data_IF_051471269265
#
_entry.id   IF_051471269265
#
_cell.length_a   1.000
_cell.length_b   1.000
_cell.length_c   1.000
_cell.angle_alpha   90.00
_cell.angle_beta   90.00
_cell.angle_gamma   90.00
#
_symmetry.space_group_name_H-M   'P 1'
#
loop_
_entity.id
_entity.type
_entity.pdbx_description
1 polymer ?
#
# COMPACT_ATOMS: atom_id res chain seq x y z
N UNK A 1 99.37 -2.59 1.37
CA UNK A 1 99.41 -1.94 0.06
C UNK A 1 98.44 -2.89 -0.57
N UNK A 2 97.16 -1.95 -0.59
CA UNK A 2 96.17 -2.83 -1.20
C UNK A 2 95.20 -1.09 -1.80
N UNK A 3 94.96 -0.79 -3.55
CA UNK A 3 94.85 -0.02 -4.00
C UNK A 3 92.65 -0.15 -3.72
N UNK A 4 92.60 1.19 -3.45
CA UNK A 4 91.34 1.49 -4.03
C UNK A 4 90.81 1.40 -5.46
N UNK A 5 89.66 0.88 -5.42
CA UNK A 5 89.03 0.77 -7.20
C UNK A 5 87.58 1.61 -6.71
N UNK A 6 87.42 3.03 -7.45
CA UNK A 6 86.75 4.02 -6.84
C UNK A 6 85.54 3.37 -8.17
N UNK A 7 84.23 3.25 -7.49
CA UNK A 7 83.05 2.83 -8.29
C UNK A 7 81.69 4.29 -7.78
N UNK A 8 82.08 4.48 -9.09
CA UNK A 8 80.91 5.98 -9.07
C UNK A 8 80.17 5.33 -9.52
N UNK A 9 78.77 5.68 -8.93
CA UNK A 9 77.46 5.21 -8.92
C UNK A 9 76.70 6.31 -9.11
N UNK A 10 76.70 6.97 -10.48
CA UNK A 10 75.57 7.67 -11.01
C UNK A 10 73.72 7.89 -10.39
N UNK A 11 73.40 7.84 -9.37
CA UNK A 11 72.61 7.98 -9.13
C UNK A 11 71.47 8.68 -10.24
N UNK A 12 71.00 8.49 -10.82
CA UNK A 12 69.46 9.22 -11.59
C UNK A 12 68.44 9.82 -10.70
N UNK A 13 68.51 11.12 -10.93
CA UNK A 13 67.72 12.42 -10.25
C UNK A 13 66.28 12.19 -10.46
N UNK A 14 65.51 11.59 -8.93
CA UNK A 14 64.26 11.49 -9.10
C UNK A 14 63.65 12.51 -10.39
N UNK A 15 62.90 12.48 -11.59
CA UNK A 15 62.36 12.91 -12.44
C UNK A 15 61.37 13.34 -11.49
N UNK A 16 60.62 14.68 -11.06
CA UNK A 16 59.40 15.19 -10.80
C UNK A 16 58.53 15.25 -11.92
N UNK A 17 57.95 14.27 -12.49
CA UNK A 17 56.81 13.83 -13.23
C UNK A 17 55.88 14.96 -12.76
N UNK A 18 55.81 15.95 -13.24
CA UNK A 18 54.92 17.52 -12.90
C UNK A 18 53.65 16.59 -13.63
N UNK A 19 52.67 15.64 -12.89
CA UNK A 19 51.51 15.44 -13.46
C UNK A 19 50.92 16.75 -13.80
N UNK A 20 50.55 16.64 -15.86
CA UNK A 20 49.70 17.94 -15.67
C UNK A 20 48.61 17.87 -15.21
N UNK A 21 47.43 18.93 -14.82
CA UNK A 21 46.13 18.90 -13.95
C UNK A 21 45.73 18.39 -14.85
N UNK A 22 45.00 17.14 -14.75
CA UNK A 22 43.95 16.94 -15.31
C UNK A 22 42.72 17.48 -15.48
N UNK A 23 42.51 18.19 -16.51
CA UNK A 23 41.27 19.24 -17.16
C UNK A 23 40.11 18.48 -17.59
N UNK A 24 39.49 18.33 -16.26
CA UNK A 24 38.11 17.84 -15.92
C UNK A 24 37.65 17.71 -14.81
N UNK A 25 38.83 17.51 -13.71
CA UNK A 25 37.97 17.02 -12.24
C UNK A 25 37.05 18.06 -11.52
N UNK A 26 36.07 18.58 -11.61
CA UNK A 26 35.09 19.01 -11.15
C UNK A 26 35.73 19.28 -9.49
N UNK A 27 35.74 20.32 -8.76
CA UNK A 27 36.17 20.63 -7.38
C UNK A 27 35.25 19.60 -6.61
N UNK A 28 35.56 18.90 -5.73
CA UNK A 28 35.32 18.38 -4.92
C UNK A 28 34.13 18.77 -3.97
N UNK A 29 34.24 20.40 -3.84
CA UNK A 29 32.88 21.15 -3.24
C UNK A 29 31.69 21.30 -4.65
N UNK A 30 32.32 21.71 -5.47
CA UNK A 30 31.03 21.17 -6.31
C UNK A 30 30.00 20.37 -6.59
N UNK A 31 31.04 19.23 -6.55
CA UNK A 31 29.99 18.00 -6.55
C UNK A 31 29.29 17.83 -5.54
N UNK A 32 29.58 18.24 -3.83
CA UNK A 32 29.03 17.92 -2.70
C UNK A 32 27.61 19.18 -2.79
N UNK A 33 27.95 20.25 -3.42
CA UNK A 33 26.69 21.29 -3.84
C UNK A 33 26.03 20.78 -4.44
N UNK A 34 25.84 20.12 -5.83
CA UNK A 34 25.36 19.42 -6.62
C UNK A 34 24.08 18.28 -5.75
N UNK A 35 24.84 17.66 -4.96
CA UNK A 35 24.24 16.44 -4.53
C UNK A 35 23.45 16.70 -3.33
N UNK A 36 23.67 18.04 -2.60
CA UNK A 36 23.05 18.52 -2.12
C UNK A 36 22.02 19.24 -2.44
N UNK A 37 21.88 19.56 -3.33
CA UNK A 37 20.71 20.37 -4.40
C UNK A 37 19.64 19.39 -4.67
N UNK A 38 20.54 18.29 -5.09
CA UNK A 38 19.44 17.02 -5.51
C UNK A 38 18.43 16.23 -4.68
N UNK A 39 19.70 16.58 -3.42
CA UNK A 39 19.17 15.63 -2.26
C UNK A 39 17.67 16.79 -1.61
N UNK A 40 18.14 17.89 -2.04
CA UNK A 40 16.87 18.97 -1.23
C UNK A 40 15.57 18.81 -2.30
N UNK A 41 16.00 18.50 -3.61
CA UNK A 41 14.75 18.46 -4.66
C UNK A 41 14.10 16.78 -4.54
N UNK A 42 15.00 16.10 -4.14
CA UNK A 42 14.13 14.15 -3.54
C UNK A 42 13.65 14.80 -2.49
N UNK A 43 13.59 15.66 -1.62
CA UNK A 43 13.24 15.85 -0.14
C UNK A 43 11.75 16.78 -0.81
N UNK A 44 11.20 17.46 -1.39
CA UNK A 44 10.55 18.20 -1.73
C UNK A 44 9.73 17.38 -2.88
N UNK A 45 9.98 16.15 -3.85
CA UNK A 45 9.37 15.55 -4.19
C UNK A 45 9.13 14.05 -3.20
N UNK A 46 9.83 13.73 -1.96
CA UNK A 46 9.17 13.35 -1.34
C UNK A 46 8.25 13.55 0.02
N UNK A 47 7.85 14.99 -0.38
CA UNK A 47 6.96 15.79 1.04
C UNK A 47 5.77 16.16 -0.10
N UNK A 48 6.00 15.98 -1.20
CA UNK A 48 4.92 15.88 -2.28
C UNK A 48 3.55 14.82 -1.76
N UNK A 49 2.14 15.65 -1.34
CA UNK A 49 1.11 15.20 -0.95
C UNK A 49 0.77 13.79 -1.21
N UNK A 50 0.55 13.93 -2.69
CA UNK A 50 0.60 12.81 -3.97
C UNK A 50 1.25 11.46 -3.04
N UNK A 51 2.66 11.70 -3.69
CA UNK A 51 3.70 10.35 -2.87
C UNK A 51 3.13 10.32 -1.66
N UNK A 52 2.78 11.23 -1.15
CA UNK A 52 2.89 10.26 0.55
C UNK A 52 0.90 10.01 0.37
N UNK A 53 -0.05 10.22 -0.41
CA UNK A 53 -1.13 9.49 -0.63
C UNK A 53 -0.89 8.13 -1.05
N UNK A 54 -0.31 7.93 -2.08
CA UNK A 54 0.16 6.47 -2.98
C UNK A 54 1.44 5.66 -2.15
N UNK A 55 2.10 6.35 -1.29
CA UNK A 55 2.53 5.35 -0.89
C UNK A 55 2.23 4.86 0.72
N UNK A 56 1.22 5.82 1.04
CA UNK A 56 -0.09 5.27 2.28
C UNK A 56 -1.05 4.23 1.73
N UNK A 57 -1.48 4.45 0.70
CA UNK A 57 -2.23 3.38 -0.07
C UNK A 57 -1.80 2.11 -0.80
N UNK A 58 -0.16 2.17 -0.65
CA UNK A 58 0.86 0.65 -0.92
C UNK A 58 0.76 -0.28 0.08
N UNK A 59 1.34 0.96 1.36
CA UNK A 59 0.92 0.16 2.86
C UNK A 59 -0.15 -0.47 3.12
N UNK A 60 -1.34 0.44 2.97
CA UNK A 60 -2.40 -0.12 3.27
C UNK A 60 -3.06 -1.47 2.36
N UNK A 61 -2.84 -1.32 1.17
CA UNK A 61 -2.79 -2.94 -0.03
C UNK A 61 -2.03 -3.45 0.73
N UNK A 62 -0.83 -3.66 0.93
CA UNK A 62 0.18 -5.04 1.36
C UNK A 62 0.21 -5.33 2.94
N UNK A 63 -0.60 -4.61 3.80
CA UNK A 63 -1.08 -5.20 5.46
C UNK A 63 -2.01 -5.81 4.77
N UNK A 64 -3.35 -5.23 3.80
CA UNK A 64 -4.44 -6.17 3.73
C UNK A 64 -4.12 -7.17 2.75
N UNK A 65 -3.09 -7.34 1.79
CA UNK A 65 -2.67 -8.38 1.37
C UNK A 65 -2.27 -9.78 2.49
N UNK A 66 -1.15 -8.78 3.28
CA UNK A 66 -0.36 -9.83 4.35
C UNK A 66 -1.81 -10.80 4.72
N UNK A 67 -2.62 -9.91 5.53
CA UNK A 67 -3.51 -10.60 6.50
C UNK A 67 -4.81 -11.28 5.89
N UNK A 68 -4.94 -11.35 4.53
CA UNK A 68 -5.90 -12.17 4.09
C UNK A 68 -4.79 -13.07 3.72
N UNK A 69 -3.72 -12.92 3.45
CA UNK A 69 -2.74 -13.78 3.09
C UNK A 69 -2.84 -14.98 4.39
N UNK A 70 -2.53 -14.79 5.30
CA UNK A 70 -2.64 -15.09 6.92
C UNK A 70 -4.05 -15.81 7.37
N UNK A 71 -5.10 -15.06 6.95
CA UNK A 71 -6.46 -15.87 7.23
C UNK A 71 -6.69 -17.00 6.05
N UNK A 72 -6.36 -16.69 4.83
CA UNK A 72 -6.26 -18.21 3.40
C UNK A 72 -5.36 -19.04 4.09
N UNK A 73 -4.31 -19.17 4.81
CA UNK A 73 -3.52 -20.01 4.86
C UNK A 73 -3.87 -20.34 6.33
N UNK A 74 -4.24 -20.11 7.20
CA UNK A 74 -4.72 -20.58 8.78
C UNK A 74 -6.03 -21.03 8.06
N UNK A 75 -6.82 -20.96 7.49
CA UNK A 75 -7.90 -21.63 7.23
C UNK A 75 -7.66 -22.90 6.17
N UNK A 76 -6.37 -22.68 5.40
CA UNK A 76 -6.02 -24.01 4.71
C UNK A 76 -5.70 -25.14 5.27
N UNK A 77 -5.02 -24.97 6.63
CA UNK A 77 -4.13 -25.61 7.95
C UNK A 77 -5.67 -25.99 8.75
N UNK A 78 -6.71 -25.64 8.87
CA UNK A 78 -7.93 -26.03 9.51
C UNK A 78 -8.27 -26.99 8.50
N UNK A 79 -8.43 -26.69 7.74
CA UNK A 79 -9.10 -27.80 6.69
C UNK A 79 -8.45 -28.81 6.11
N UNK A 80 -6.85 -28.67 6.05
CA UNK A 80 -6.09 -30.00 5.79
C UNK A 80 -6.23 -30.80 7.34
N UNK A 81 -6.69 -30.71 8.33
CA UNK A 81 -6.43 -31.58 9.75
C UNK A 81 -7.93 -31.67 9.61
N UNK A 82 -9.04 -31.18 9.37
CA UNK A 82 -10.45 -31.69 9.39
C UNK A 82 -10.58 -32.78 8.21
N UNK A 83 -9.99 -32.12 6.95
CA UNK A 83 -10.10 -33.06 5.56
C UNK A 83 -9.37 -34.84 6.36
N UNK A 84 -7.85 -34.57 7.05
CA UNK A 84 -7.36 -36.25 7.59
C UNK A 84 -8.32 -36.62 8.18
N UNK A 85 -9.05 -35.79 9.48
CA UNK A 85 -10.11 -36.37 10.29
C UNK A 85 -10.95 -36.84 9.90
N UNK A 86 -11.73 -36.07 8.61
CA UNK A 86 -12.99 -36.73 8.22
C UNK A 86 -13.06 -37.59 6.99
N UNK A 87 -11.83 -37.40 6.16
CA UNK A 87 -11.57 -38.52 5.37
C UNK A 87 -11.56 -39.89 6.07
N UNK A 88 -10.83 -40.14 6.91
CA UNK A 88 -10.51 -41.42 7.43
C UNK A 88 -10.04 -42.28 6.92
N UNK A 89 -10.38 -43.34 6.48
CA UNK A 89 -9.35 -44.18 5.44
C UNK A 89 -9.76 -43.93 3.91
N UNK A 90 -10.67 -43.07 3.27
CA UNK A 90 -11.40 -42.89 2.44
C UNK A 90 -10.11 -42.54 1.21
N UNK A 91 -10.38 -43.47 0.48
CA UNK A 91 -9.50 -43.62 -0.68
C UNK A 91 -8.94 -41.96 -1.55
N UNK A 92 -7.47 -41.66 -1.84
CA UNK A 92 -7.85 -40.31 -2.29
C UNK A 92 -8.80 -40.47 -3.70
N UNK A 93 -8.94 -39.07 -3.92
CA UNK A 93 -10.19 -38.77 -5.09
C UNK A 93 -11.33 -39.04 -4.67
N UNK A 94 -11.76 -40.28 -3.75
CA UNK A 94 -13.15 -40.34 -3.62
C UNK A 94 -14.14 -39.17 -3.68
N UNK A 95 -15.55 -39.31 -3.47
CA UNK A 95 -16.20 -38.14 -3.48
C UNK A 95 -16.23 -37.72 -2.50
N UNK A 96 -16.35 -38.77 -0.87
CA UNK A 96 -16.05 -38.85 0.84
C UNK A 96 -14.22 -37.65 0.95
N UNK A 97 -13.53 -38.30 0.24
CA UNK A 97 -12.46 -37.17 0.16
C UNK A 97 -12.51 -35.75 -0.37
N UNK A 98 -13.03 -35.82 -1.15
CA UNK A 98 -13.44 -34.62 -2.25
C UNK A 98 -14.75 -33.69 -0.83
N UNK A 99 -15.40 -33.99 -0.27
CA UNK A 99 -16.34 -34.05 0.56
C UNK A 99 -15.99 -33.38 2.01
N UNK A 100 -14.71 -34.07 2.46
CA UNK A 100 -14.09 -33.74 3.66
C UNK A 100 -13.19 -32.46 3.45
N UNK A 101 -12.57 -31.82 2.12
CA UNK A 101 -12.46 -30.70 2.33
C UNK A 101 -13.37 -29.42 1.97
N UNK A 102 -14.39 -29.69 2.20
CA UNK A 102 -15.46 -28.52 2.41
C UNK A 102 -16.34 -28.28 3.89
N UNK A 103 -15.68 -29.35 4.28
CA UNK A 103 -16.79 -29.40 5.74
C UNK A 103 -16.05 -28.05 6.45
N UNK A 104 -14.48 -27.50 6.96
CA UNK A 104 -14.19 -26.69 7.26
C UNK A 104 -14.00 -25.42 7.08
N UNK A 105 -13.94 -25.45 5.42
CA UNK A 105 -14.04 -24.11 5.21
C UNK A 105 -15.73 -23.66 5.03
N UNK A 106 -16.75 -24.25 4.78
CA UNK A 106 -18.35 -24.05 5.14
C UNK A 106 -18.56 -23.39 6.74
N UNK A 107 -17.91 -24.27 7.66
CA UNK A 107 -18.16 -23.56 9.19
C UNK A 107 -17.18 -22.15 9.22
N UNK A 108 -16.57 -22.16 8.52
CA UNK A 108 -15.23 -21.45 8.73
C UNK A 108 -16.09 -19.85 8.12
N UNK A 109 -16.27 -20.25 7.01
CA UNK A 109 -16.35 -18.94 6.08
C UNK A 109 -18.02 -18.01 6.91
N UNK A 110 -18.61 -19.48 7.67
CA UNK A 110 -20.27 -18.58 8.86
C UNK A 110 -19.61 -17.92 9.49
N UNK A 111 -18.48 -18.52 10.06
CA UNK A 111 -18.10 -17.93 11.19
C UNK A 111 -17.64 -16.49 11.09
N UNK A 112 -16.61 -16.05 9.42
CA UNK A 112 -15.99 -15.21 9.37
C UNK A 112 -17.45 -14.13 8.99
N UNK A 113 -18.12 -14.91 8.44
CA UNK A 113 -19.61 -13.82 7.98
C UNK A 113 -20.41 -13.20 9.13
N UNK A 114 -20.53 -14.00 10.51
CA UNK A 114 -20.58 -13.82 11.76
C UNK A 114 -20.14 -12.62 12.34
N UNK A 115 -18.77 -12.84 12.20
CA UNK A 115 -17.85 -12.05 12.51
C UNK A 115 -17.91 -10.39 12.47
N UNK A 116 -17.63 -11.03 10.86
CA UNK A 116 -17.74 -9.39 9.69
C UNK A 116 -19.05 -8.72 9.47
N UNK A 117 -20.80 -9.58 10.01
CA UNK A 117 -21.54 -8.82 10.51
C UNK A 117 -21.86 -8.16 12.06
N UNK A 118 -21.02 -8.61 12.54
CA UNK A 118 -20.62 -8.07 13.90
C UNK A 118 -20.23 -6.85 14.22
N UNK A 119 -19.07 -7.01 13.35
CA UNK A 119 -18.12 -5.37 12.91
C UNK A 119 -18.94 -4.89 12.33
N UNK A 120 -19.60 -4.87 11.10
CA UNK A 120 -20.37 -3.85 10.41
C UNK A 120 -21.45 -3.67 11.02
N UNK A 121 -22.06 -3.60 11.84
CA UNK A 121 -23.24 -3.51 13.09
C UNK A 121 -22.79 -2.71 14.26
N UNK A 122 -21.72 -3.22 14.59
CA UNK A 122 -20.33 -2.28 15.66
C UNK A 122 -20.82 -0.98 14.78
N UNK A 123 -20.39 -0.84 13.56
CA UNK A 123 -20.51 0.93 12.78
C UNK A 123 -21.46 1.48 13.35
N UNK A 124 -22.83 0.99 12.88
CA UNK A 124 -24.13 1.73 12.97
C UNK A 124 -24.37 1.39 15.01
N UNK A 125 -23.77 0.87 15.73
CA UNK A 125 -24.03 1.10 17.79
C UNK A 125 -25.27 0.17 17.61
N UNK A 126 -25.36 -0.76 16.67
CA UNK A 126 -26.76 -1.86 16.97
C UNK A 126 -25.76 -2.90 18.35
N UNK A 127 -25.93 -2.96 19.27
CA UNK A 127 -25.32 -3.55 20.20
C UNK A 127 -25.51 -4.84 20.24
N UNK A 128 -24.70 -5.89 19.44
CA UNK A 128 -24.59 -7.36 18.82
C UNK A 128 -25.35 -8.20 20.46
N UNK A 129 -26.46 -8.89 20.18
CA UNK A 129 -27.67 -9.60 21.07
C UNK A 129 -26.53 -10.86 21.38
N UNK A 130 -26.81 -11.32 22.74
CA UNK A 130 -26.30 -12.31 23.28
C UNK A 130 -26.11 -13.91 22.60
N UNK A 131 -27.49 -14.15 21.44
CA UNK A 131 -27.28 -14.64 20.44
C UNK A 131 -25.79 -14.44 19.38
N UNK A 132 -25.58 -13.75 19.16
CA UNK A 132 -24.58 -13.38 18.15
C UNK A 132 -23.06 -13.86 18.80
N UNK A 133 -23.06 -14.05 20.08
CA UNK A 133 -21.79 -14.21 20.67
C UNK A 133 -21.80 -15.75 21.49
N UNK A 134 -23.08 -16.01 21.25
CA UNK A 134 -22.89 -18.07 21.13
C UNK A 134 -22.69 -18.27 19.99
N UNK A 135 -23.51 -18.20 18.86
CA UNK A 135 -22.99 -18.78 17.29
C UNK A 135 -21.56 -18.66 17.30
N UNK A 136 -20.84 -17.17 16.87
CA UNK A 136 -19.40 -17.02 17.43
C UNK A 136 -18.85 -18.23 18.30
N UNK A 137 -18.83 -18.41 19.58
CA UNK A 137 -18.40 -19.11 20.85
C UNK A 137 -18.22 -20.62 19.89
N UNK A 138 -19.86 -20.87 19.58
CA UNK A 138 -20.08 -21.80 19.03
C UNK A 138 -19.42 -22.55 18.04
N UNK A 139 -19.02 -22.02 16.91
CA UNK A 139 -18.92 -22.56 15.97
C UNK A 139 -17.23 -22.28 16.08
N UNK A 140 -16.51 -21.46 16.58
CA UNK A 140 -15.42 -20.90 17.17
C UNK A 140 -14.73 -22.64 17.72
N UNK A 141 -15.58 -22.56 18.43
CA UNK A 141 -15.15 -23.51 19.74
C UNK A 141 -15.47 -25.63 19.10
N UNK A 142 -16.36 -25.42 18.22
CA UNK A 142 -16.38 -26.70 17.03
C UNK A 142 -15.32 -26.86 16.27
N UNK A 143 -14.68 -25.70 15.80
CA UNK A 143 -13.31 -25.29 14.80
C UNK A 143 -12.31 -25.89 15.81
N UNK A 144 -12.18 -25.44 17.08
CA UNK A 144 -11.29 -25.58 17.46
C UNK A 144 -11.13 -27.18 17.93
N UNK A 145 -11.89 -27.72 18.61
CA UNK A 145 -12.42 -29.17 18.89
C UNK A 145 -12.08 -29.88 17.74
N UNK A 146 -12.36 -30.19 16.30
CA UNK A 146 -12.14 -30.43 15.60
C UNK A 146 -10.62 -31.10 15.10
N UNK A 147 -10.16 -29.52 15.35
CA UNK A 147 -8.52 -29.28 14.98
C UNK A 147 -7.37 -29.51 16.03
N UNK A 148 -7.85 -29.95 17.14
CA UNK A 148 -7.07 -30.23 18.43
C UNK A 148 -7.61 -31.67 18.78
N UNK A 149 -8.88 -32.65 18.30
CA UNK A 149 -9.19 -33.85 19.08
C UNK A 149 -8.30 -35.11 18.77
N UNK A 150 -7.76 -35.15 18.36
CA UNK A 150 -6.43 -36.13 18.03
C UNK A 150 -5.06 -35.90 18.72
N UNK A 151 -5.02 -34.34 18.98
CA UNK A 151 -3.96 -34.14 19.93
C UNK A 151 -4.32 -34.45 21.42
N UNK A 152 -5.68 -33.91 21.93
CA UNK A 152 -5.82 -34.40 23.10
C UNK A 152 -6.03 -35.74 23.13
N UNK A 153 -6.52 -36.83 22.50
CA UNK A 153 -6.85 -38.26 22.78
C UNK A 153 -5.44 -39.16 22.97
N UNK A 154 -4.31 -38.47 21.86
CA UNK A 154 -3.17 -38.24 21.88
C UNK A 154 -2.48 -37.84 23.36
N UNK A 155 -2.97 -37.68 23.92
CA UNK A 155 -2.18 -36.90 25.24
C UNK A 155 -1.30 -35.79 24.77
N UNK A 156 -0.97 -35.02 24.07
CA UNK A 156 -0.12 -34.63 23.30
C UNK A 156 0.22 -33.05 23.44
N UNK A 157 0.63 -32.43 24.83
CA UNK A 157 0.50 -31.01 24.72
C UNK A 157 1.44 -30.31 24.13
N UNK A 158 2.04 -31.02 22.87
CA UNK A 158 2.62 -29.88 21.91
C UNK A 158 1.95 -29.80 20.87
N UNK A 159 1.44 -31.07 20.11
CA UNK A 159 -0.04 -31.45 19.69
C UNK A 159 -1.34 -30.22 19.93
N UNK A 160 -2.07 -30.46 21.42
CA UNK A 160 -2.55 -29.51 21.41
C UNK A 160 -2.47 -27.61 20.85
N UNK A 161 -1.09 -27.55 21.19
CA UNK A 161 -0.70 -25.87 21.30
C UNK A 161 -0.14 -25.62 19.34
N UNK A 162 -0.31 -26.94 19.03
CA UNK A 162 0.53 -26.49 17.27
C UNK A 162 -0.97 -26.77 16.67
N UNK A 163 -1.77 -27.36 16.98
CA UNK A 163 -3.16 -26.65 16.29
C UNK A 163 -4.30 -26.17 16.83
N UNK A 164 -3.87 -25.42 17.72
CA UNK A 164 -4.59 -24.48 18.19
C UNK A 164 -4.37 -23.02 17.80
N UNK A 165 -2.77 -23.03 17.57
CA UNK A 165 -2.77 -21.71 16.69
C UNK A 165 -3.49 -21.30 15.51
N UNK A 166 -3.59 -22.11 14.75
CA UNK A 166 -4.21 -21.77 13.43
C UNK A 166 -5.85 -21.05 13.29
N UNK A 167 -6.72 -21.53 14.35
CA UNK A 167 -7.82 -21.31 14.59
C UNK A 167 -7.78 -20.09 15.18
N UNK A 168 -7.01 -20.02 16.18
CA UNK A 168 -6.92 -18.30 16.83
C UNK A 168 -6.61 -17.61 16.11
N UNK A 169 -5.74 -17.90 15.29
CA UNK A 169 -4.71 -16.60 14.50
C UNK A 169 -6.20 -16.58 13.41
N UNK A 170 -6.92 -16.76 12.86
CA UNK A 170 -7.74 -16.65 11.99
C UNK A 170 -8.95 -15.76 12.35
N UNK A 171 -9.63 -16.15 13.68
CA UNK A 171 -10.43 -15.21 15.01
C UNK A 171 -9.96 -13.73 15.02
N UNK A 172 -8.45 -14.03 15.60
CA UNK A 172 -8.12 -12.90 15.94
C UNK A 172 -7.51 -11.75 14.74
N UNK A 173 -7.73 -12.48 13.61
CA UNK A 173 -7.09 -11.43 12.21
C UNK A 173 -8.76 -11.04 11.65
N UNK A 174 -9.56 -12.00 11.92
CA UNK A 174 -10.60 -11.44 11.74
C UNK A 174 -11.75 -10.35 12.93
N UNK A 175 -10.95 -10.54 13.97
CA UNK A 175 -11.90 -9.11 14.43
C UNK A 175 -11.04 -8.45 15.16
N UNK A 176 -9.50 -8.62 14.57
CA UNK A 176 -8.42 -7.23 14.87
C UNK A 176 -8.58 -6.41 13.45
N UNK A 177 -8.34 -7.16 12.11
CA UNK A 177 -8.84 -6.65 11.00
C UNK A 177 -9.34 -5.10 10.93
N UNK A 178 -10.81 -4.81 10.76
CA UNK A 178 -11.16 -3.90 10.40
C UNK A 178 -10.89 -2.47 11.90
N UNK A 179 -10.45 -3.00 12.64
CA UNK A 179 -10.05 -2.05 13.62
C UNK A 179 -8.70 -1.04 13.28
N UNK A 180 -7.65 -2.22 12.91
CA UNK A 180 -6.61 -2.35 12.47
C UNK A 180 -6.39 -1.31 10.86
N UNK A 181 -7.18 -1.29 10.25
CA UNK A 181 -7.61 -0.80 8.91
C UNK A 181 -8.23 0.46 9.19
N UNK A 182 -9.18 0.54 10.32
CA UNK A 182 -9.52 1.82 10.92
C UNK A 182 -8.40 2.86 10.93
N UNK A 183 -7.37 2.28 11.79
CA UNK A 183 -6.36 3.31 12.73
C UNK A 183 -5.45 3.42 11.61
N UNK A 184 -5.00 2.30 10.91
CA UNK A 184 -4.13 2.94 9.53
C UNK A 184 -5.04 4.24 8.46
N UNK A 185 -5.86 4.28 8.64
CA UNK A 185 -6.72 4.87 7.70
C UNK A 185 -6.69 6.30 8.33
N UNK A 186 -6.87 6.35 9.78
CA UNK A 186 -7.15 7.55 10.88
C UNK A 186 -5.64 8.42 10.99
N UNK A 187 -4.51 7.41 10.73
CA UNK A 187 -3.07 7.71 10.87
C UNK A 187 -2.32 8.48 10.12
N UNK A 188 -3.15 8.12 8.72
CA UNK A 188 -2.79 8.68 7.40
C UNK A 188 -3.57 9.98 7.39
N UNK A 189 -4.85 9.88 7.40
CA UNK A 189 -5.80 11.13 7.45
C UNK A 189 -4.91 12.34 8.02
N UNK A 190 -4.69 12.06 9.67
CA UNK A 190 -4.01 12.89 10.54
C UNK A 190 -2.29 13.26 9.88
N UNK A 191 -1.46 12.25 9.52
CA UNK A 191 -0.36 12.93 8.67
C UNK A 191 -0.80 13.88 7.85
N UNK A 192 -1.67 13.43 6.91
CA UNK A 192 -2.25 14.31 5.62
C UNK A 192 -2.77 15.78 6.59
N UNK A 193 -3.61 15.94 7.11
CA UNK A 193 -4.17 17.29 7.81
C UNK A 193 -3.00 17.78 8.24
N UNK A 194 -1.67 17.38 9.23
CA UNK A 194 -0.69 17.61 9.40
C UNK A 194 0.24 18.49 8.42
N UNK A 195 0.29 17.96 7.34
CA UNK A 195 1.45 18.49 6.40
C UNK A 195 0.54 19.49 5.59
N UNK A 196 -1.14 19.91 5.40
CA UNK A 196 -1.43 20.55 4.91
C UNK A 196 -1.28 21.49 5.50
N UNK A 197 -1.46 21.59 6.87
CA UNK A 197 -1.43 23.18 8.21
C UNK A 197 0.34 23.66 8.17
N UNK A 198 1.45 22.58 7.83
CA UNK A 198 2.61 22.61 7.63
C UNK A 198 2.98 23.72 6.41
N UNK A 199 2.13 24.57 5.98
CA UNK A 199 2.08 25.54 4.24
C UNK A 199 3.09 26.46 5.65
N UNK A 200 4.35 26.76 4.75
CA UNK A 200 5.15 28.29 5.37
C UNK A 200 4.28 28.73 5.40
N UNK A 201 4.20 29.42 6.36
CA UNK A 201 4.50 31.01 6.43
C UNK A 201 5.65 31.72 6.21
N UNK A 202 6.33 31.89 5.01
CA UNK A 202 7.51 32.45 4.42
C UNK A 202 7.17 32.85 3.51
N UNK A 203 6.57 34.33 3.31
CA UNK A 203 7.00 35.39 2.33
C UNK A 203 6.69 36.90 3.38
N UNK A 204 7.53 37.23 4.20
CA UNK A 204 8.12 38.32 4.19
C UNK A 204 9.31 39.04 4.00
N UNK A 205 9.16 39.82 3.40
CA UNK A 205 10.31 40.75 2.67
C UNK A 205 11.42 40.91 3.86
N UNK A 206 12.76 40.25 3.73
CA UNK A 206 14.12 41.15 3.84
C UNK A 206 13.86 42.39 4.51
N UNK A 207 13.98 42.01 5.83
CA UNK A 207 14.78 43.06 6.86
C UNK A 207 15.77 43.43 7.37
N UNK A 208 16.39 44.34 6.39
CA UNK A 208 17.91 44.72 6.42
C UNK A 208 18.88 43.72 8.02
N UNK A 209 19.86 43.77 7.55
CA UNK A 209 21.02 43.30 8.74
C UNK A 209 21.67 44.50 8.48
N UNK A 210 21.69 45.24 9.65
CA UNK A 210 22.26 46.55 9.96
C UNK A 210 23.70 45.77 10.59
N UNK A 211 24.71 45.58 10.32
CA UNK A 211 26.15 45.62 11.11
C UNK A 211 26.49 46.48 12.22
N UNK A 212 26.63 45.90 13.33
CA UNK A 212 27.40 46.75 14.57
C UNK A 212 27.47 45.92 15.20
N UNK A 213 28.89 45.79 15.94
CA UNK A 213 29.48 45.98 17.23
C UNK A 213 29.89 44.59 17.74
N UNK A 214 31.19 44.81 18.16
CA UNK A 214 32.07 43.56 19.07
C UNK A 214 31.76 44.14 20.32
N UNK A 215 32.03 43.08 21.40
CA UNK A 215 32.68 43.35 22.10
C UNK A 215 32.47 41.94 23.44
N UNK A 216 33.56 41.15 24.02
CA UNK A 216 33.42 40.40 25.09
C UNK A 216 33.23 40.84 26.25
N UNK A 217 31.89 40.02 27.21
CA UNK A 217 32.73 40.44 28.51
C UNK A 217 32.24 38.80 28.95
N UNK A 218 32.87 38.78 30.30
CA UNK A 218 33.58 37.15 30.65
C UNK A 218 32.88 36.93 32.14
N UNK A 219 32.98 35.94 32.44
CA UNK A 219 32.87 35.54 34.41
C UNK A 219 31.79 35.90 35.14
N UNK A 220 31.16 34.66 35.67
CA UNK A 220 31.82 33.65 36.88
C UNK A 220 30.87 33.39 37.44
N UNK A 221 31.10 32.51 38.58
CA UNK A 221 30.73 31.68 39.66
C UNK A 221 30.14 30.26 39.43
N UNK A 222 30.47 28.92 39.81
CA UNK A 222 30.95 29.03 41.38
C UNK A 222 29.68 28.49 42.06
N UNK A 223 29.47 27.16 42.29
CA UNK A 223 30.03 26.57 43.16
C UNK A 223 29.45 24.66 43.92
N UNK A 224 29.68 24.42 44.00
CA UNK A 224 29.41 23.28 45.21
C UNK A 224 28.54 21.99 44.78
N UNK A 225 28.60 20.96 44.82
CA UNK A 225 28.71 20.30 46.02
C UNK A 225 27.16 19.29 46.33
N UNK A 226 27.28 18.21 46.45
CA UNK A 226 28.35 17.42 47.36
C UNK A 226 27.52 16.07 47.15
N UNK A 227 28.00 14.90 47.14
CA UNK A 227 28.03 13.54 47.35
C UNK A 227 26.70 12.43 47.72
N UNK A 228 27.26 11.44 47.31
CA UNK A 228 26.86 9.90 48.37
C UNK A 228 25.28 9.38 48.23
N UNK A 229 25.25 8.20 47.89
CA UNK A 229 26.48 6.79 47.85
C UNK A 229 25.61 5.46 47.65
N UNK A 230 25.77 4.73 47.07
CA UNK A 230 25.08 3.04 47.15
C UNK A 230 24.35 2.28 46.30
N UNK A 231 25.30 1.79 45.61
CA UNK A 231 25.22 0.03 45.93
C UNK A 231 23.76 -0.68 45.68
N UNK A 232 24.10 -1.72 44.98
CA UNK A 232 24.29 -2.61 44.27
C UNK A 232 23.77 -3.10 43.17
N UNK A 233 24.64 -3.74 42.37
CA UNK A 233 24.20 -5.09 41.72
C UNK A 233 22.90 -5.92 41.83
N UNK A 234 21.99 -6.71 40.42
CA UNK A 234 23.13 -7.71 39.49
C UNK A 234 21.82 -8.01 38.01
N UNK A 235 23.06 -7.43 36.69
CA UNK A 235 22.62 -8.86 35.98
C UNK A 235 21.60 -8.98 35.34
N UNK A 236 21.34 -9.80 34.07
CA UNK A 236 20.64 -10.48 33.02
C UNK A 236 19.42 -9.26 32.45
N UNK A 237 19.51 -8.67 31.21
CA UNK A 237 20.15 -9.37 30.17
C UNK A 237 19.39 -9.55 28.75
N UNK A 238 19.58 -8.86 27.43
CA UNK A 238 19.10 -9.46 26.10
C UNK A 238 18.77 -7.92 25.59
N UNK A 239 19.11 -7.69 24.62
CA UNK A 239 18.65 -6.44 23.92
C UNK A 239 17.35 -6.53 23.04
N UNK A 240 16.46 -5.54 23.22
CA UNK A 240 15.78 -4.60 22.11
C UNK A 240 15.43 -3.27 22.43
N UNK A 241 16.99 -2.73 21.96
CA UNK A 241 16.12 -1.08 22.12
C UNK A 241 16.05 -0.51 20.79
N UNK A 242 14.81 0.11 20.09
CA UNK A 242 14.48 0.95 19.80
C UNK A 242 13.22 1.64 19.15
N UNK A 243 11.89 1.04 19.87
CA UNK A 243 10.85 2.40 19.69
C UNK A 243 10.59 2.84 20.95
N UNK A 244 11.08 4.25 20.82
CA UNK A 244 10.23 5.23 22.40
C UNK A 244 9.01 5.53 21.60
N UNK A 245 7.61 4.87 22.72
CA UNK A 245 6.65 5.47 22.47
C UNK A 245 6.93 7.43 22.91
N UNK A 246 6.22 7.90 22.05
CA UNK A 246 5.71 9.42 22.38
C UNK A 246 4.81 10.17 23.21
N UNK A 247 5.11 10.03 24.35
CA UNK A 247 4.08 10.73 25.37
C UNK A 247 3.15 11.38 25.21
N UNK A 248 1.69 10.61 26.13
CA UNK A 248 0.22 11.24 25.60
C UNK A 248 0.24 11.83 27.06
N UNK A 249 0.05 13.01 27.09
CA UNK A 249 -0.34 13.91 27.85
C UNK A 249 -1.79 14.26 27.95
N UNK A 250 -1.91 13.09 29.13
CA UNK A 250 -3.67 13.33 29.77
C UNK A 250 -3.97 14.83 30.10
N UNK A 251 -5.17 14.92 29.55
CA UNK A 251 -5.72 16.32 30.18
C UNK A 251 -7.54 16.08 30.80
N UNK A 252 -7.74 16.49 31.63
CA UNK A 252 -8.44 16.01 32.38
C UNK A 252 -10.33 16.52 31.85
N UNK A 253 -11.57 15.72 31.84
CA UNK A 253 -12.62 15.92 31.47
C UNK A 253 -13.43 16.42 31.77
N UNK A 254 -13.71 17.23 30.93
CA UNK A 254 -15.25 18.69 30.83
C UNK A 254 -16.69 17.82 30.55
N UNK A 255 -17.11 17.66 31.52
CA UNK A 255 -18.84 17.35 31.48
C UNK A 255 -19.56 18.63 30.64
N UNK A 256 -19.93 18.32 29.47
CA UNK A 256 -21.11 19.24 29.23
C UNK A 256 -21.95 18.65 28.88
N UNK A 257 -23.07 18.90 29.78
CA UNK A 257 -24.38 18.98 30.16
C UNK A 257 -25.01 19.56 28.56
N UNK A 258 -25.57 18.97 27.72
CA UNK A 258 -26.46 18.95 26.11
C UNK A 258 -27.70 19.38 26.86
N UNK A 259 -27.88 21.08 26.74
CA UNK A 259 -28.94 21.73 26.65
C UNK A 259 -30.00 21.60 25.36
N UNK A 260 -30.83 21.05 25.28
CA UNK A 260 -32.01 20.59 24.17
C UNK A 260 -32.50 22.22 23.75
N UNK A 261 -32.31 22.22 22.29
CA UNK A 261 -33.25 23.62 21.60
C UNK A 261 -34.30 23.01 21.15
N UNK A 262 -35.31 23.46 21.31
CA UNK A 262 -36.85 22.99 20.18
C UNK A 262 -36.56 23.09 19.04
N UNK A 263 -37.07 22.28 17.87
CA UNK A 263 -36.90 22.27 16.57
C UNK A 263 -37.79 23.43 15.79
N UNK A 264 -37.58 24.61 15.55
CA UNK A 264 -38.32 25.05 14.60
C UNK A 264 -38.72 24.39 12.83
N UNK A 265 -39.72 24.30 12.13
CA UNK A 265 -39.84 23.93 11.24
C UNK A 265 -39.56 24.73 9.75
N UNK A 266 -38.89 24.45 8.94
CA UNK A 266 -38.68 25.49 7.71
C UNK A 266 -39.77 24.97 6.69
N UNK A 267 -40.53 26.33 6.83
CA UNK A 267 -41.59 26.72 5.93
C UNK A 267 -40.93 25.80 4.27
N UNK A 268 -42.14 25.24 3.21
CA UNK A 268 -41.48 24.70 1.79
C UNK A 268 -42.01 26.39 0.93
N UNK A 269 -40.90 26.74 0.39
CA UNK A 269 -41.79 27.76 -0.83
C UNK A 269 -41.11 26.57 -2.18
N UNK A 270 -42.37 26.49 -2.86
CA UNK A 270 -42.30 25.44 -4.05
C UNK A 270 -42.35 26.24 -4.99
N UNK A 271 -40.81 26.10 -5.59
CA UNK A 271 -40.61 26.70 -7.05
C UNK A 271 -40.14 25.27 -7.91
N UNK A 272 -41.26 26.32 -8.82
CA UNK A 272 -41.54 25.01 -9.85
C UNK A 272 -40.63 25.16 -10.91
N UNK A 273 -39.26 24.15 -10.79
CA UNK A 273 -38.78 24.30 -12.05
C UNK A 273 -39.01 23.50 -12.73
N UNK A 274 -39.74 23.00 -14.14
CA UNK A 274 -40.14 22.40 -14.61
C UNK A 274 -38.63 21.32 -15.64
N UNK A 275 -38.59 20.78 -14.78
CA UNK A 275 -37.30 19.72 -15.58
C UNK A 275 -37.81 19.19 -16.79
N UNK A 276 -37.13 19.28 -17.74
CA UNK A 276 -37.52 18.68 -18.77
C UNK A 276 -36.81 17.28 -18.50
N UNK A 277 -37.87 16.40 -18.95
CA UNK A 277 -37.55 14.74 -18.87
C UNK A 277 -36.98 14.27 -20.08
N UNK A 278 -35.66 14.62 -20.25
CA UNK A 278 -34.61 13.71 -21.37
C UNK A 278 -33.55 13.49 -20.94
N UNK A 279 -33.34 12.62 -19.64
CA UNK A 279 -32.08 11.68 -19.70
C UNK A 279 -31.69 10.60 -18.77
N UNK A 280 -33.02 10.03 -18.45
CA UNK A 280 -32.94 8.20 -18.31
C UNK A 280 -33.06 7.48 -18.99
N UNK A 281 -31.79 7.44 -20.15
CA UNK A 281 -31.29 6.18 -20.96
C UNK A 281 -29.98 5.63 -20.29
N UNK A 282 -29.76 4.69 -19.76
CA UNK A 282 -28.73 4.37 -19.01
C UNK A 282 -27.44 3.95 -20.25
N UNK A 283 -26.86 4.94 -20.65
CA UNK A 283 -26.12 5.20 -22.00
C UNK A 283 -25.57 6.73 -22.28
N UNK A 284 -26.88 7.63 -21.87
CA UNK A 284 -26.41 8.76 -22.70
C UNK A 284 -25.00 9.49 -22.61
N UNK A 285 -24.82 9.95 -20.86
CA UNK A 285 -23.35 10.37 -20.48
C UNK A 285 -22.28 9.62 -21.06
N UNK A 286 -22.07 8.49 -21.03
CA UNK A 286 -20.92 8.04 -21.93
C UNK A 286 -20.88 8.01 -23.24
N UNK A 287 -22.36 8.26 -24.45
CA UNK A 287 -22.09 8.83 -25.46
C UNK A 287 -22.24 9.75 -25.98
N UNK A 288 -22.71 10.43 -24.93
CA UNK A 288 -22.11 12.20 -25.00
C UNK A 288 -20.89 12.43 -24.89
N UNK A 289 -19.81 12.29 -23.74
CA UNK A 289 -18.32 12.40 -23.16
C UNK A 289 -17.71 11.52 -25.20
N UNK A 290 -17.97 10.38 -25.69
CA UNK A 290 -17.60 9.95 -26.62
C UNK A 290 -18.20 10.85 -27.85
N UNK A 291 -18.83 11.28 -28.45
CA UNK A 291 -19.39 11.81 -28.94
C UNK A 291 -18.18 13.27 -29.33
N UNK A 292 -17.88 13.64 -28.19
CA UNK A 292 -17.31 15.08 -28.13
C UNK A 292 -15.89 14.73 -27.76
N UNK A 293 -15.51 13.35 -27.48
CA UNK A 293 -13.64 13.35 -27.63
C UNK A 293 -13.73 12.83 -29.30
N UNK A 294 -14.42 12.22 -29.76
CA UNK A 294 -14.19 12.26 -31.36
C UNK A 294 -14.13 13.56 -32.44
N UNK A 295 -15.42 14.00 -31.56
CA UNK A 295 -15.25 15.72 -32.42
C UNK A 295 -13.92 16.37 -31.97
N UNK A 296 -13.11 16.28 -30.88
CA UNK A 296 -12.09 17.15 -30.39
C UNK A 296 -10.62 16.65 -30.77
N UNK A 297 -10.63 15.21 -30.74
CA UNK A 297 -9.84 14.22 -31.72
C UNK A 297 -9.63 14.64 -33.40
N UNK A 298 -10.87 14.72 -34.10
CA UNK A 298 -10.51 15.24 -35.16
C UNK A 298 -10.05 16.47 -35.89
N UNK A 299 -10.09 17.64 -34.54
CA UNK A 299 -9.79 18.95 -34.44
C UNK A 299 -8.36 18.71 -34.22
N UNK A 300 -7.71 18.13 -34.16
CA UNK A 300 -6.36 17.37 -33.10
C UNK A 300 -6.62 18.05 -32.24
N UNK A 301 -6.99 17.87 -31.11
CA UNK A 301 -7.12 18.21 -29.51
C UNK A 301 -7.79 16.94 -28.68
N UNK A 302 -6.76 17.11 -27.60
CA UNK A 302 -6.80 15.59 -27.00
C UNK A 302 -7.93 16.09 -25.65
N UNK A 303 -9.09 16.12 -25.47
CA UNK A 303 -10.19 16.87 -24.72
C UNK A 303 -9.65 16.19 -23.00
N UNK A 304 -9.57 16.93 -22.35
CA UNK A 304 -9.06 17.10 -20.55
C UNK A 304 -10.99 16.20 -20.19
N UNK A 305 -10.54 15.60 -18.53
CA UNK A 305 -11.72 15.09 -18.39
C UNK A 305 -12.82 16.03 -17.64
N UNK A 306 -12.41 17.25 -17.28
CA UNK A 306 -12.99 18.14 -17.19
C UNK A 306 -14.38 18.46 -18.73
N UNK A 307 -13.45 18.71 -19.60
CA UNK A 307 -14.19 18.97 -21.25
C UNK A 307 -14.86 17.64 -21.24
N UNK A 308 -14.80 16.65 -20.83
CA UNK A 308 -15.49 15.25 -21.44
C UNK A 308 -17.14 15.31 -20.34
N UNK A 309 -16.59 16.04 -18.54
CA UNK A 309 -17.81 16.20 -17.64
C UNK A 309 -18.53 17.20 -18.21
N UNK A 310 -18.04 18.56 -19.01
CA UNK A 310 -19.10 19.42 -19.31
C UNK A 310 -19.88 19.13 -20.53
N UNK A 311 -19.65 18.17 -21.07
CA UNK A 311 -19.95 17.59 -22.64
C UNK A 311 -21.52 17.15 -22.11
N UNK A 312 -20.85 16.39 -21.13
CA UNK A 312 -22.50 14.98 -20.47
C UNK A 312 -23.45 15.87 -19.76
N UNK A 313 -23.22 17.32 -19.34
CA UNK A 313 -23.88 18.22 -18.20
C UNK A 313 -23.46 17.59 -17.17
N UNK A 314 -22.43 17.11 -16.81
CA UNK A 314 -22.34 17.07 -15.70
C UNK A 314 -20.43 18.05 -14.72
N UNK A 315 -21.16 17.82 -13.37
CA UNK A 315 -20.13 18.71 -12.94
C UNK A 315 -18.61 18.53 -13.20
N UNK A 316 -17.74 19.64 -13.68
CA UNK A 316 -16.55 19.24 -13.79
C UNK A 316 -15.24 18.66 -12.93
N UNK A 317 -15.52 18.93 -11.64
CA UNK A 317 -14.70 17.92 -10.69
C UNK A 317 -15.01 16.67 -10.70
N UNK A 318 -16.12 15.92 -11.52
CA UNK A 318 -16.63 14.43 -11.12
C UNK A 318 -15.57 13.78 -11.86
N UNK A 319 -15.56 12.32 -11.13
CA UNK A 319 -14.44 11.58 -11.56
C UNK A 319 -14.61 10.76 -12.86
N UNK A 320 -15.96 10.82 -13.32
CA UNK A 320 -16.09 9.84 -14.46
C UNK A 320 -15.18 10.35 -15.59
N UNK A 321 -15.52 11.62 -16.43
CA UNK A 321 -14.31 12.41 -17.52
C UNK A 321 -12.89 11.96 -17.41
N UNK A 322 -12.51 11.86 -16.24
CA UNK A 322 -11.09 11.56 -15.88
C UNK A 322 -10.49 10.11 -16.44
N UNK A 323 -11.13 9.40 -15.74
CA UNK A 323 -11.63 7.48 -15.80
C UNK A 323 -11.66 7.77 -17.63
N UNK A 324 -12.72 8.01 -18.58
CA UNK A 324 -12.78 7.83 -19.72
C UNK A 324 -11.83 8.44 -20.44
N UNK A 325 -11.67 9.52 -20.09
CA UNK A 325 -10.26 10.01 -20.62
C UNK A 325 -8.73 9.40 -20.21
N UNK A 326 -8.64 8.56 -19.54
CA UNK A 326 -7.53 7.94 -19.72
C UNK A 326 -7.79 6.63 -20.32
N UNK A 327 -9.05 6.32 -19.99
CA UNK A 327 -9.18 4.50 -21.01
C UNK A 327 -9.02 4.96 -22.64
N UNK A 328 -9.67 6.51 -22.91
CA UNK A 328 -9.66 6.62 -24.39
C UNK A 328 -8.14 6.93 -24.88
N UNK A 329 -7.25 7.70 -24.01
CA UNK A 329 -5.79 7.94 -24.22
C UNK A 329 -5.47 6.32 -24.59
N UNK A 330 -5.30 5.35 -23.55
CA UNK A 330 -4.33 4.54 -24.41
C UNK A 330 -5.08 3.74 -25.60
N UNK A 331 -6.19 4.03 -26.35
CA UNK A 331 -6.58 3.33 -27.54
C UNK A 331 -6.01 4.03 -28.68
N UNK A 332 -5.78 5.32 -28.37
CA UNK A 332 -4.98 6.12 -29.48
C UNK A 332 -3.60 5.90 -29.55
N UNK A 333 -3.04 5.67 -28.35
CA UNK A 333 -1.77 4.92 -28.12
C UNK A 333 -1.67 3.17 -28.90
N UNK A 334 -2.62 2.89 -28.79
CA UNK A 334 -2.76 1.01 -28.99
C UNK A 334 -2.65 1.43 -30.84
N UNK A 335 -3.68 1.98 -31.07
CA UNK A 335 -3.77 2.83 -32.63
C UNK A 335 -2.56 2.93 -33.07
N UNK A 336 -1.91 3.54 -32.60
CA UNK A 336 -0.46 4.35 -33.34
C UNK A 336 0.39 3.07 -33.24
N UNK A 337 0.44 1.85 -32.66
CA UNK A 337 1.33 0.80 -32.81
C UNK A 337 0.84 -0.11 -33.74
N UNK A 338 -0.37 -0.09 -34.07
CA UNK A 338 -1.16 -1.40 -35.12
C UNK A 338 -1.05 -0.58 -36.21
N UNK A 339 -0.54 0.38 -36.68
CA UNK A 339 -0.25 0.90 -38.19
C UNK A 339 0.66 0.13 -38.42
N UNK A 340 0.62 -0.60 -39.26
CA UNK A 340 1.59 -2.14 -40.14
C UNK A 340 2.86 -1.30 -40.89
N UNK A 341 4.22 -1.69 -40.11
CA UNK A 341 5.41 -0.98 -40.65
C UNK A 341 5.28 -1.18 -42.39
N UNK A 342 4.89 -0.10 -42.77
CA UNK A 342 5.13 -0.57 -44.67
C UNK A 342 6.13 -1.25 -45.56
N UNK A 343 7.31 -1.58 -44.51
CA UNK A 343 8.23 -2.15 -44.94
C UNK A 343 8.13 -3.52 -44.98
N UNK A 344 7.17 -4.07 -44.47
CA UNK A 344 6.78 -5.74 -44.63
C UNK A 344 6.23 -6.05 -45.91
N UNK A 345 5.78 -5.41 -46.89
CA UNK A 345 4.61 -5.56 -48.39
C UNK A 345 5.33 -5.88 -49.34
N UNK A 346 7.00 -6.35 -49.02
CA UNK A 346 8.01 -6.20 -50.57
C UNK A 346 8.62 -7.39 -50.33
N UNK A 347 8.27 -8.48 -49.66
CA UNK A 347 8.73 -9.61 -49.83
C UNK A 347 8.30 -11.41 -50.05
N UNK A 348 6.52 -10.90 -50.48
CA UNK A 348 5.73 -12.43 -50.38
C UNK A 348 5.40 -12.43 -51.81
N UNK A 349 6.29 -12.13 -53.01
CA UNK A 349 5.72 -12.05 -54.33
C UNK A 349 6.71 -12.85 -55.11
N UNK A 350 7.52 -14.13 -54.69
CA UNK A 350 8.16 -15.18 -55.56
C UNK A 350 8.17 -16.53 -54.65
N UNK A 351 7.00 -17.19 -54.96
CA UNK A 351 6.54 -18.90 -54.94
C UNK A 351 5.36 -19.13 -55.40
N UNK A 352 5.17 -19.24 -56.87
CA UNK A 352 4.12 -19.86 -57.27
C UNK A 352 5.11 -21.05 -58.40
N UNK A 353 4.14 -21.97 -58.28
CA UNK A 353 4.95 -23.31 -58.77
C UNK A 353 4.96 -24.88 -58.10
N UNK A 354 4.55 -25.55 -58.00
CA UNK A 354 3.29 -26.15 -58.47
C UNK A 354 4.09 -27.90 -58.33
N UNK A 355 3.10 -28.89 -57.69
CA UNK A 355 3.11 -30.38 -57.58
C UNK A 355 2.25 -30.46 -56.33
N UNK A 356 0.96 -31.02 -57.17
CA UNK A 356 0.04 -31.76 -57.90
C UNK A 356 -0.19 -32.87 -56.61
N UNK A 357 -1.11 -32.87 -57.28
CA UNK A 357 -2.45 -34.37 -56.25
C UNK A 357 -1.82 -35.87 -55.66
N UNK A 358 -2.32 -36.20 -54.82
CA UNK A 358 -2.79 -37.37 -54.69
C UNK A 358 -3.51 -37.92 -53.55
N UNK A 359 -5.13 -38.09 -53.77
CA UNK A 359 -5.75 -39.33 -53.11
C UNK A 359 -5.28 -40.04 -51.88
N UNK A 360 -5.99 -40.40 -50.81
CA UNK A 360 -6.21 -41.75 -49.96
C UNK A 360 -6.97 -41.03 -48.61
N UNK A 361 -8.08 -41.47 -48.59
CA UNK A 361 -8.70 -42.86 -48.27
C UNK A 361 -7.64 -43.96 -47.50
N UNK A 362 -8.01 -43.88 -46.26
CA UNK A 362 -8.13 -45.47 -45.80
C UNK A 362 -8.43 -45.23 -43.91
N UNK A 363 -9.19 -45.50 -43.08
CA UNK A 363 -9.69 -46.82 -42.62
C UNK A 363 -8.96 -47.42 -41.64
N UNK A 364 -9.50 -48.20 -41.00
CA UNK A 364 -8.45 -48.77 -39.48
C UNK A 364 -8.09 -48.48 -38.61
N UNK A 365 -8.81 -48.27 -37.09
CA UNK A 365 -9.01 -49.41 -36.51
C UNK A 365 -7.98 -50.36 -36.00
N UNK A 366 -8.69 -50.65 -34.52
CA UNK A 366 -7.18 -51.59 -33.58
C UNK A 366 -6.35 -50.78 -33.12
N UNK A 367 -6.45 -50.69 -31.60
CA UNK A 367 -6.81 -51.81 -30.67
C UNK A 367 -7.52 -50.76 -29.23
#
# INVERSE_FOLDING_TARGET
>A
MTTQSQQTSTRPAPRVSRAAPAAGQVPPVERLAVEAEEATQLRRLQVHPDVVALRVERVRRRVDRCMWAGILLGLGFTAANVQAFAAGDAPAGSLAWAVAWLLDPMVSVVLLGVLWAEQETGRYRIASGRTVRVVKWFTFGATYVMNTWQSWFAASPSGIVLHSVPPLLVLAAAEVGPELRHRLTAAVDRSYRHSATATPATTGPEAAVTTTGAAASSAALADSGDSASGAASSSVGGAFSGVTPVGLVALPGGRHTATATPNSAPSRHASDVRKSATSDRPGGAKQSMRRHWEAEIAAGRVPSGADLNRAASKDPGASLGRKYAGEWRTELTGAANDVPSATDSDTAAVADEGVGAATSTAEEAVS
#
